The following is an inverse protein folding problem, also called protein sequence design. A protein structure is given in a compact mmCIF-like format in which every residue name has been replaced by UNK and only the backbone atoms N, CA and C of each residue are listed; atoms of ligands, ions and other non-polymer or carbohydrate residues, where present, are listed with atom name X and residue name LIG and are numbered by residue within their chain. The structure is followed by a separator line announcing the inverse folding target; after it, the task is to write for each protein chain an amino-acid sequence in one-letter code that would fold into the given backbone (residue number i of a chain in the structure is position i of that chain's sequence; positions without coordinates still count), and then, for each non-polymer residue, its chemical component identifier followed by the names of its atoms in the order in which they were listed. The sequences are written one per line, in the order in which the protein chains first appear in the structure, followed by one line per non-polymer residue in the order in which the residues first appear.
data_IF_595271616605
#
_entry.id   IF_595271616605
#
_cell.length_a   1.000
_cell.length_b   1.000
_cell.length_c   1.000
_cell.angle_alpha   90.00
_cell.angle_beta   90.00
_cell.angle_gamma   90.00
#
_symmetry.space_group_name_H-M   'P 1'
#
loop_
_entity.id
_entity.type
_entity.pdbx_description
1 polymer ?
#
# COMPACT_ATOMS: atom_id res chain seq x y z
N UNK A 1 -17.58 -1.06 -5.56
CA UNK A 1 -17.23 -1.51 -4.92
C UNK A 1 -15.66 -0.92 -4.41
N UNK A 2 -15.65 -0.39 -3.10
CA UNK A 2 -14.60 0.45 -2.24
C UNK A 2 -13.81 -0.69 -1.91
N UNK A 3 -12.47 -0.83 -1.82
CA UNK A 3 -11.31 -1.31 -0.72
C UNK A 3 -10.74 -0.29 0.18
N UNK A 4 -11.16 -0.66 1.07
CA UNK A 4 -10.70 0.10 2.40
C UNK A 4 -8.99 -0.43 2.51
N UNK A 5 -7.91 -0.20 2.32
CA UNK A 5 -7.04 -0.94 2.20
C UNK A 5 -5.97 -0.15 3.58
N UNK A 6 -5.17 -0.76 4.13
CA UNK A 6 -4.44 -0.40 5.06
C UNK A 6 -3.24 -0.62 4.35
N UNK A 7 -2.29 0.09 3.82
CA UNK A 7 -0.97 0.05 3.05
C UNK A 7 0.15 -0.10 4.45
N UNK A 8 1.09 -1.12 4.97
CA UNK A 8 2.28 -1.09 5.46
C UNK A 8 3.53 -1.50 4.70
N UNK A 9 4.12 -0.64 4.90
CA UNK A 9 5.83 -0.28 4.24
C UNK A 9 6.75 -1.61 4.97
N UNK A 10 7.48 -2.31 4.64
CA UNK A 10 8.31 -3.41 4.53
C UNK A 10 9.29 -2.43 4.93
N UNK A 11 9.61 -3.73 6.20
CA UNK A 11 10.90 -3.04 6.84
C UNK A 11 10.72 -1.54 8.29
N UNK A 12 9.24 -0.82 8.06
CA UNK A 12 9.22 0.15 8.96
C UNK A 12 9.67 1.51 8.03
N UNK A 13 10.57 1.68 7.21
CA UNK A 13 11.65 2.67 6.98
C UNK A 13 10.74 3.94 6.48
N UNK A 14 9.66 4.08 6.01
CA UNK A 14 8.34 5.16 5.48
C UNK A 14 7.12 4.89 7.02
N UNK A 15 6.28 6.05 6.45
CA UNK A 15 4.77 5.64 7.51
C UNK A 15 4.01 5.61 6.26
N UNK A 16 3.09 3.98 6.47
CA UNK A 16 2.15 3.55 6.26
C UNK A 16 0.79 4.39 6.26
N UNK A 17 -0.09 4.09 5.35
CA UNK A 17 -1.53 5.03 5.14
C UNK A 17 -2.77 4.05 5.02
N UNK A 18 -3.62 4.24 5.17
CA UNK A 18 -5.13 3.91 4.62
C UNK A 18 -5.57 4.55 3.61
N UNK A 19 -5.94 3.88 2.67
CA UNK A 19 -6.46 4.66 1.47
C UNK A 19 -7.98 3.73 1.11
N UNK A 20 -8.74 4.32 0.38
CA UNK A 20 -10.00 3.54 -0.39
C UNK A 20 -9.22 3.66 -2.04
N UNK A 21 -9.38 2.38 -2.33
CA UNK A 21 -9.16 1.77 -3.99
C UNK A 21 -10.20 1.27 -4.14
N UNK A 22 -10.50 1.84 -5.65
CA UNK A 22 -11.89 1.54 -6.57
C UNK A 22 -11.77 0.15 -7.16
N UNK A 23 -10.58 -0.69 -6.94
CA UNK A 23 -9.82 -1.82 -7.81
C UNK A 23 -8.50 -2.32 -6.68
N UNK A 24 -9.31 -3.92 -6.64
CA UNK A 24 -8.62 -4.54 -5.80
C UNK A 24 -6.89 -4.56 -6.11
N UNK A 25 -6.36 -4.33 -5.39
CA UNK A 25 -4.41 -3.94 -5.07
C UNK A 25 -4.00 -5.54 -5.34
N UNK A 26 -2.94 -5.46 -6.26
CA UNK A 26 -2.55 -6.83 -6.58
C UNK A 26 -1.09 -6.97 -6.34
N UNK A 27 0.08 -8.27 -5.67
CA UNK A 27 1.34 -8.31 -6.11
C UNK A 27 2.07 -7.86 -7.35
N UNK A 28 2.89 -6.79 -7.18
CA UNK A 28 3.41 -5.83 -8.51
C UNK A 28 2.75 -4.97 -8.95
N UNK A 29 1.76 -4.39 -8.28
CA UNK A 29 0.68 -3.14 -8.80
C UNK A 29 2.20 -2.11 -7.70
N UNK A 30 1.90 -0.49 -8.34
CA UNK A 30 3.06 0.50 -8.12
C UNK A 30 1.80 1.06 -7.31
N UNK A 31 1.46 2.03 -6.16
CA UNK A 31 0.59 2.61 -5.44
C UNK A 31 1.21 3.71 -4.67
N UNK A 32 0.71 4.64 -4.94
CA UNK A 32 1.12 6.25 -4.12
C UNK A 32 1.08 6.38 -2.89
N UNK A 33 1.40 6.76 -1.97
CA UNK A 33 1.32 6.85 -0.72
C UNK A 33 1.88 8.29 -0.29
N UNK A 34 1.30 9.21 0.06
CA UNK A 34 1.41 10.50 0.35
C UNK A 34 2.25 11.06 -1.42
N UNK A 35 3.51 11.00 -0.75
CA UNK A 35 4.62 11.42 -2.04
C UNK A 35 5.76 10.38 -2.50
N UNK A 36 5.58 9.41 -2.03
CA UNK A 36 6.82 8.07 -2.62
C UNK A 36 5.31 6.95 -3.08
N UNK A 37 6.45 6.28 -3.99
CA UNK A 37 5.88 5.51 -4.71
C UNK A 37 6.36 4.31 -3.87
N UNK A 38 5.38 3.43 -3.81
CA UNK A 38 5.77 1.93 -3.19
C UNK A 38 5.34 0.70 -4.30
N UNK A 39 5.86 -0.60 -4.44
CA UNK A 39 5.44 -1.93 -5.23
C UNK A 39 4.96 -2.22 -3.61
N UNK A 40 3.35 -3.11 -4.34
CA UNK A 40 2.61 -3.97 -3.66
C UNK A 40 2.92 -5.62 -3.74
N UNK A 41 3.44 -5.82 -2.60
CA UNK A 41 4.27 -7.06 -2.29
C UNK A 41 3.04 -8.35 -1.64
N UNK A 42 2.05 -7.82 -0.93
CA UNK A 42 1.53 -9.17 -0.38
C UNK A 42 0.15 -8.10 -0.13
N UNK A 43 -1.31 -9.05 -0.25
CA UNK A 43 -2.25 -8.52 -0.05
C UNK A 43 -2.92 -9.37 0.53
N UNK A 44 -4.12 -9.00 1.99
CA UNK A 44 -4.98 -10.03 2.68
C UNK A 44 -6.13 -9.07 2.50
N UNK A 45 -6.90 -10.00 2.81
CA UNK A 45 -8.51 -9.52 3.09
C UNK A 45 -8.15 -9.60 4.76
N UNK A 46 -8.51 -8.76 5.34
CA UNK A 46 -9.03 -8.54 6.97
C UNK A 46 -9.99 -9.42 7.32
N UNK A 47 -11.57 -9.29 6.22
CA UNK A 47 -12.26 -9.74 6.91
C UNK A 47 -13.23 -9.46 5.41
N UNK A 48 -14.36 -10.52 4.95
CA UNK A 48 -15.85 -10.77 4.10
C UNK A 48 -15.58 -9.32 3.92
N UNK A 49 -16.03 -8.86 2.84
CA UNK A 49 -16.98 -8.11 1.60
C UNK A 49 -17.81 -7.71 2.52
N UNK A 50 -18.30 -6.54 3.33
CA UNK A 50 -19.60 -5.95 3.71
C UNK A 50 -20.34 -5.52 2.83
N UNK A 51 -21.32 -5.47 2.03
CA UNK A 51 -22.32 -4.29 1.11
C UNK A 51 -20.90 -4.15 0.05
N UNK A 52 -21.05 -2.68 -0.25
CA UNK A 52 -20.24 -2.31 -1.28
C UNK A 52 -18.51 -2.12 -1.09
N UNK A 53 -18.12 -2.39 0.54
CA UNK A 53 -16.85 -1.93 0.88
C UNK A 53 -16.38 -3.43 1.03
N UNK A 54 -14.86 -3.47 1.03
CA UNK A 54 -13.99 -4.52 1.93
C UNK A 54 -13.11 -3.97 2.23
N UNK A 55 -12.56 -4.43 3.98
CA UNK A 55 -10.79 -4.32 4.44
C UNK A 55 -10.15 -5.20 3.94
N UNK A 56 -8.96 -4.38 3.24
CA UNK A 56 -7.80 -5.40 3.48
C UNK A 56 -6.62 -4.41 3.65
N UNK A 57 -5.34 -5.57 4.09
CA UNK A 57 -4.26 -5.10 4.28
C UNK A 57 -3.19 -5.53 3.23
N UNK A 58 -2.56 -4.43 2.77
CA UNK A 58 -1.37 -4.35 1.71
C UNK A 58 -0.20 -4.71 2.13
N UNK A 59 0.96 -4.86 1.97
CA UNK A 59 2.16 -5.09 2.26
C UNK A 59 2.81 -3.98 1.02
N UNK A 60 3.80 -3.23 1.29
CA UNK A 60 4.08 -2.63 0.01
C UNK A 60 5.93 -2.54 0.85
N UNK A 61 6.66 -2.09 -0.50
CA UNK A 61 8.38 -2.04 -0.50
C UNK A 61 8.53 -0.51 -1.00
N UNK A 62 9.68 0.25 -1.11
CA UNK A 62 9.62 1.34 -1.84
C UNK A 62 9.98 0.67 -3.19
N UNK A 63 9.62 1.46 -3.82
CA UNK A 63 10.55 1.39 -5.39
C UNK A 63 12.08 1.77 -5.46
N UNK A 64 12.90 1.30 -6.42
CA UNK A 64 14.40 2.16 -6.61
C UNK A 64 14.31 4.04 -6.86
N UNK A 65 13.06 4.55 -7.26
CA UNK A 65 12.88 6.03 -7.28
C UNK A 65 12.57 6.48 -5.53
N UNK A 66 11.69 5.75 -4.89
CA UNK A 66 11.30 5.98 -3.41
C UNK A 66 12.39 5.88 -2.49
N UNK A 67 13.67 4.64 -2.86
CA UNK A 67 14.62 4.53 -1.63
C UNK A 67 15.41 5.69 -1.97
N UNK A 68 15.81 6.18 -3.35
CA UNK A 68 16.80 7.37 -3.37
C UNK A 68 16.31 8.42 -2.52
N UNK A 69 15.07 8.29 -2.78
CA UNK A 69 14.59 9.77 -1.88
C UNK A 69 14.79 9.69 -0.68
N UNK A 70 14.61 8.78 0.00
CA UNK A 70 15.02 8.13 1.57
C UNK A 70 16.61 8.53 1.90
N UNK A 71 17.39 7.84 1.12
CA UNK A 71 18.66 8.22 1.58
C UNK A 71 18.68 9.81 1.27
N UNK A 72 18.63 10.59 0.54
CA UNK A 72 18.78 11.81 0.19
C UNK A 72 18.06 12.63 1.43
N UNK A 73 17.39 12.01 2.17
CA UNK A 73 16.97 12.59 3.63
C UNK A 73 17.60 12.73 5.00
N UNK A 74 19.02 11.70 5.17
CA UNK A 74 19.65 11.31 6.43
C UNK A 74 21.30 12.42 6.06
#
# INVERSE_FOLDING_TARGET
MIYKVSYVVANGDYPGGIKNEDHYPQPGMRVQIGRTEFEVTQVHAIMPPRGDFQFLHATVKPTSAASDEAAAQV
#
